data_IF_487407509231
#
_entry.id   IF_487407509231
#
_cell.length_a   1.000
_cell.length_b   1.000
_cell.length_c   1.000
_cell.angle_alpha   90.00
_cell.angle_beta   90.00
_cell.angle_gamma   90.00
#
_symmetry.space_group_name_H-M   'P 1'
#
loop_
_entity.id
_entity.type
_entity.pdbx_description
1 polymer ?
#
# COMPACT_ATOMS: atom_id res chain seq x y z
N UNK A 1 -4.90 5.51 -1.87
CA UNK A 1 -3.89 6.28 -3.07
C UNK A 1 -4.60 7.99 -3.81
N UNK A 2 -2.73 8.62 -3.77
CA UNK A 2 -3.34 9.78 -4.29
C UNK A 2 -2.01 9.81 -5.23
N UNK A 3 -1.67 11.61 -5.47
CA UNK A 3 -1.15 11.55 -7.08
C UNK A 3 0.70 12.19 -6.06
N UNK A 4 1.55 11.89 -7.47
CA UNK A 4 3.05 12.37 -6.61
C UNK A 4 2.95 14.09 -6.31
N UNK A 5 1.85 14.89 -6.60
CA UNK A 5 1.99 15.87 -6.22
C UNK A 5 0.84 16.36 -5.45
N UNK A 6 -0.11 15.63 -5.35
CA UNK A 6 -1.21 15.62 -3.95
C UNK A 6 -0.64 16.05 -2.69
N UNK A 7 -1.01 17.32 -1.88
CA UNK A 7 -0.39 17.18 -0.67
C UNK A 7 -0.84 16.16 0.47
N UNK A 8 -0.32 15.69 1.60
CA UNK A 8 -1.24 14.87 2.53
C UNK A 8 -1.74 15.85 3.78
N UNK A 9 -2.81 15.06 4.09
CA UNK A 9 -3.58 15.84 5.13
C UNK A 9 -3.01 16.11 6.07
N UNK A 10 -3.33 16.76 6.95
CA UNK A 10 -2.64 17.36 8.24
C UNK A 10 -2.37 16.30 9.57
N UNK A 11 -1.80 15.90 9.88
CA UNK A 11 -1.81 14.44 11.34
C UNK A 11 -1.43 13.59 10.25
N UNK A 12 -1.03 13.03 8.86
CA UNK A 12 -0.81 11.80 8.33
C UNK A 12 0.84 11.74 8.19
N UNK A 13 1.56 11.11 8.38
CA UNK A 13 2.56 10.85 8.84
C UNK A 13 3.75 10.08 7.70
N UNK A 14 4.58 10.86 7.83
CA UNK A 14 5.61 9.92 6.01
C UNK A 14 6.37 9.44 6.41
N UNK A 15 6.53 7.64 5.95
CA UNK A 15 7.39 6.81 6.19
C UNK A 15 8.41 6.14 5.21
N UNK A 16 9.69 6.38 5.34
CA UNK A 16 10.66 6.19 4.42
C UNK A 16 11.01 4.59 4.51
N UNK A 17 10.57 4.09 5.44
CA UNK A 17 10.99 2.47 6.05
C UNK A 17 9.93 1.92 6.46
N UNK A 18 10.24 0.41 6.35
CA UNK A 18 9.32 -0.62 7.25
C UNK A 18 9.62 -0.38 8.34
N UNK A 19 10.17 -0.73 8.46
CA UNK A 19 10.14 -0.38 10.56
C UNK A 19 9.88 1.25 11.33
N UNK A 20 9.81 1.94 10.62
CA UNK A 20 9.17 3.56 10.74
C UNK A 20 7.47 3.61 10.39
N UNK A 21 7.02 2.83 9.19
CA UNK A 21 6.03 2.74 9.03
C UNK A 21 5.05 1.70 9.95
N UNK A 22 5.54 0.32 10.28
CA UNK A 22 5.21 -0.12 11.51
C UNK A 22 5.39 0.48 12.85
N UNK A 23 6.29 1.08 13.20
CA UNK A 23 6.10 1.81 14.44
C UNK A 23 4.97 2.84 14.60
N UNK A 24 5.02 4.02 13.32
CA UNK A 24 3.53 4.63 13.35
C UNK A 24 2.36 4.38 13.08
N UNK A 25 2.59 3.27 12.38
CA UNK A 25 0.86 2.54 12.08
C UNK A 25 0.30 1.87 13.82
N UNK A 26 1.54 1.37 14.93
CA UNK A 26 1.15 1.07 15.90
C UNK A 26 0.74 1.98 17.10
N UNK A 27 1.02 3.83 16.53
CA UNK A 27 0.73 4.74 17.43
C UNK A 27 -0.78 5.04 16.79
N UNK A 28 -1.29 4.40 15.91
CA UNK A 28 -2.39 5.46 15.51
C UNK A 28 -2.39 5.92 13.85
N UNK A 29 -0.94 6.73 13.85
CA UNK A 29 -0.60 6.89 12.88
C UNK A 29 -1.50 7.03 11.53
N UNK A 30 -1.58 7.61 10.51
CA UNK A 30 -1.91 7.23 9.40
C UNK A 30 -1.19 7.66 8.32
N UNK A 31 -0.51 6.50 8.39
CA UNK A 31 0.98 6.34 7.45
C UNK A 31 1.04 6.47 5.81
N UNK A 32 1.92 7.61 5.32
CA UNK A 32 1.73 8.03 3.79
C UNK A 32 2.59 7.22 3.46
N UNK A 33 3.22 7.14 2.33
CA UNK A 33 4.41 6.39 1.71
C UNK A 33 4.27 6.72 0.54
N UNK A 34 5.43 7.28 -0.43
CA UNK A 34 6.10 7.74 -1.60
C UNK A 34 6.30 6.11 -2.35
N UNK A 35 5.36 5.78 -3.19
CA UNK A 35 6.50 4.93 -4.23
C UNK A 35 7.36 5.05 -5.35
N UNK A 36 8.07 4.38 -5.46
CA UNK A 36 9.62 4.70 -6.59
C UNK A 36 8.41 4.61 -8.28
N UNK A 37 9.13 5.36 -8.86
CA UNK A 37 8.12 5.24 -10.01
C UNK A 37 8.56 4.08 -11.41
N UNK A 38 9.28 3.15 -10.92
CA UNK A 38 9.22 2.07 -12.14
C UNK A 38 8.11 1.20 -11.01
N UNK A 39 7.83 0.58 -12.27
CA UNK A 39 6.05 -0.55 -11.74
C UNK A 39 6.12 -1.36 -10.66
N UNK A 40 7.66 -2.18 -11.15
CA UNK A 40 8.04 -3.21 -10.16
C UNK A 40 8.61 -3.30 -8.87
N UNK A 41 9.19 -2.15 -8.95
CA UNK A 41 10.04 -1.49 -7.63
C UNK A 41 7.96 -0.89 -6.29
N UNK A 42 7.21 -0.59 -7.68
CA UNK A 42 6.24 0.45 -6.89
C UNK A 42 4.89 -0.84 -6.69
N UNK A 43 5.03 -1.69 -7.18
CA UNK A 43 4.43 -2.76 -6.73
C UNK A 43 5.15 -3.82 -5.15
N UNK A 44 6.05 -3.64 -5.22
CA UNK A 44 6.78 -4.37 -3.94
C UNK A 44 6.84 -3.83 -2.79
N UNK A 45 6.87 -2.44 -3.35
CA UNK A 45 7.02 -1.43 -1.94
C UNK A 45 5.70 -1.30 -1.89
N UNK A 46 4.64 -0.84 -2.30
CA UNK A 46 3.14 -1.06 -2.17
C UNK A 46 2.77 -2.14 -1.23
N UNK A 47 2.79 -3.29 -1.73
CA UNK A 47 2.88 -4.45 -0.93
C UNK A 47 3.34 -4.66 0.52
N UNK A 48 4.88 -4.61 0.66
CA UNK A 48 5.59 -4.45 1.58
C UNK A 48 5.08 -3.28 2.50
N UNK A 49 5.15 -2.31 2.42
CA UNK A 49 4.55 -0.73 3.42
C UNK A 49 3.11 -0.92 3.57
N UNK A 50 2.17 -1.67 3.24
CA UNK A 50 0.52 -2.31 3.24
C UNK A 50 0.89 -3.12 4.90
N UNK A 51 1.21 -4.26 4.24
CA UNK A 51 1.61 -5.32 5.18
C UNK A 51 1.98 -4.60 6.11
N UNK A 52 3.54 -3.51 6.22
CA UNK A 52 3.76 -2.81 7.58
C UNK A 52 3.07 -1.72 8.29
N UNK A 53 1.79 -1.92 7.57
CA UNK A 53 0.55 -0.66 8.18
C UNK A 53 0.11 0.72 7.84
N UNK A 54 0.94 0.87 6.64
CA UNK A 54 0.52 2.04 6.02
C UNK A 54 -1.05 1.97 4.79
N UNK A 55 -1.65 3.63 5.07
CA UNK A 55 -2.71 3.76 4.43
C UNK A 55 -2.78 4.19 3.60
N UNK A 56 -1.73 5.22 2.72
CA UNK A 56 -1.87 6.07 2.10
C UNK A 56 -0.45 5.83 0.96
N UNK A 57 -0.86 5.67 -0.28
CA UNK A 57 0.30 5.53 -0.79
C UNK A 57 -0.02 6.89 -2.58
N UNK A 58 1.43 7.35 -2.12
CA UNK A 58 1.72 8.17 -4.09
C UNK A 58 2.14 7.58 -4.80
N UNK A 59 1.63 7.95 -5.86
CA UNK A 59 1.89 6.67 -6.92
C UNK A 59 1.73 7.87 -8.40
N UNK A 60 2.57 7.14 -9.26
CA UNK A 60 2.31 7.92 -10.18
C UNK A 60 1.08 7.51 -11.25
N UNK A 61 0.42 8.06 -12.30
CA UNK A 61 -0.63 7.53 -12.88
C UNK A 61 -0.35 6.33 -13.78
N UNK A 62 0.65 6.21 -14.30
CA UNK A 62 1.19 5.23 -15.16
C UNK A 62 1.24 3.94 -14.54
N UNK A 63 1.33 3.75 -12.96
CA UNK A 63 1.64 2.16 -11.58
C UNK A 63 0.33 2.50 -10.94
N UNK A 64 -0.10 3.35 -11.01
CA UNK A 64 -1.78 3.33 -9.86
C UNK A 64 -2.09 2.01 -10.26
N UNK A 65 -2.46 1.59 -11.13
CA UNK A 65 -3.26 0.19 -11.50
C UNK A 65 -2.74 -0.93 -10.60
N UNK A 66 -1.49 -1.39 -11.00
CA UNK A 66 -0.53 -2.41 -10.90
C UNK A 66 -0.49 -2.24 -9.01
N UNK A 67 -0.23 -1.43 -8.56
CA UNK A 67 -0.42 -0.68 -7.24
C UNK A 67 -1.42 -0.97 -6.40
N UNK A 68 -2.40 -0.84 -7.53
CA UNK A 68 -4.32 -1.01 -6.50
C UNK A 68 -4.18 -2.21 -6.40
N UNK A 69 -3.85 -3.16 -7.49
CA UNK A 69 -4.14 -4.60 -7.68
C UNK A 69 -3.29 -5.70 -6.64
N UNK A 70 -1.92 -4.60 -6.05
CA UNK A 70 -1.14 -4.97 -5.21
C UNK A 70 -1.83 -5.26 -3.58
N UNK A 71 -2.59 -3.66 -3.65
CA UNK A 71 -3.02 -3.87 -2.05
C UNK A 71 -4.04 -4.37 -1.88
N UNK A 72 -4.96 -4.37 -3.03
CA UNK A 72 -6.21 -5.33 -3.09
C UNK A 72 -5.54 -6.67 -2.45
N UNK A 73 -4.56 -7.43 -3.57
CA UNK A 73 -4.20 -8.95 -2.76
C UNK A 73 -3.44 -8.53 -1.75
N UNK A 74 -2.73 -7.86 -1.30
CA UNK A 74 -2.29 -7.90 0.14
C UNK A 74 -3.45 -8.08 1.33
N UNK A 75 -4.53 -6.98 1.03
CA UNK A 75 -5.64 -6.94 1.93
C UNK A 75 -6.80 -8.26 1.70
N UNK A 76 -6.50 -8.76 0.97
CA UNK A 76 -6.58 -10.53 0.89
C UNK A 76 -6.16 -11.36 1.65
N UNK A 77 -4.77 -11.19 2.15
CA UNK A 77 -4.03 -11.76 2.71
C UNK A 77 -3.84 -11.41 4.08
N UNK A 78 -4.19 -10.24 4.28
CA UNK A 78 -4.48 -9.80 5.70
C UNK A 78 -5.99 -10.17 6.45
N UNK A 79 -6.99 -10.64 5.39
CA UNK A 79 -8.09 -10.99 6.04
C UNK A 79 -9.17 -9.83 6.14
N UNK A 80 -8.81 -8.52 5.47
CA UNK A 80 -9.38 -7.66 5.42
C UNK A 80 -10.68 -7.16 4.55
N UNK A 81 -10.55 -8.13 3.25
CA UNK A 81 -11.33 -8.43 2.67
C UNK A 81 -11.34 -9.67 1.47
N UNK A 82 -12.73 -10.29 1.31
CA UNK A 82 -12.57 -11.51 0.44
C UNK A 82 -12.10 -11.10 -0.81
N UNK A 83 -11.30 -11.86 -1.69
CA UNK A 83 -10.64 -12.30 -3.09
C UNK A 83 -11.90 -12.04 -4.14
N UNK A 84 -11.13 -11.58 -5.14
CA UNK A 84 -12.24 -10.84 -6.08
C UNK A 84 -12.95 -12.39 -6.59
N UNK A 85 -12.05 -13.22 -6.74
CA UNK A 85 -11.69 -14.53 -7.32
C UNK A 85 -11.47 -15.92 -6.40
N UNK A 86 -12.03 -16.84 -6.07
CA UNK A 86 -11.57 -18.03 -5.56
C UNK A 86 -12.04 -19.30 -6.39
N UNK A 87 -10.88 -19.91 -6.80
CA UNK A 87 -10.76 -21.25 -7.81
C UNK A 87 -10.94 -22.26 -6.57
N UNK A 88 -11.74 -23.10 -6.34
CA UNK A 88 -11.22 -24.28 -5.81
C UNK A 88 -10.34 -25.56 -6.77
N UNK A 89 -9.09 -25.72 -7.03
CA UNK A 89 -8.33 -26.63 -7.56
C UNK A 89 -9.23 -27.65 -6.82
N UNK A 90 -8.37 -29.25 -6.56
CA UNK A 90 -8.99 -30.12 -6.15
C UNK A 90 -10.20 -30.76 -6.39
N UNK A 91 -9.91 -31.71 -7.50
CA UNK A 91 -11.25 -32.82 -7.86
C UNK A 91 -10.43 -34.15 -7.74
#
# INVERSE_FOLDING_TARGET
MIGPGDPAEPGWAEASSLPEASALAREGRTVVVTLPDDETEAVAAAAAFAWAGAAVFRTAAGTARSVRQALDMTECLLGRRPPALTRRGLA
#
